data_IF_022192584169
#
_entry.id   IF_022192584169
#
_cell.length_a   1.000
_cell.length_b   1.000
_cell.length_c   1.000
_cell.angle_alpha   90.00
_cell.angle_beta   90.00
_cell.angle_gamma   90.00
#
_symmetry.space_group_name_H-M   'P 1'
#
loop_
_entity.id
_entity.type
_entity.pdbx_description
1 polymer ?
#
# COMPACT_ATOMS: atom_id res chain seq x y z
N UNK A 1 -0.61 12.72 25.39
CA UNK A 1 -0.55 12.54 23.89
C UNK A 1 -1.39 11.40 22.94
N UNK A 2 -2.52 11.40 22.87
CA UNK A 2 -3.32 10.23 22.29
C UNK A 2 -2.97 9.89 20.99
N UNK A 3 -1.66 8.53 20.72
CA UNK A 3 -1.70 8.42 19.71
C UNK A 3 -2.44 8.43 18.73
N UNK A 4 -2.54 8.44 17.02
CA UNK A 4 -3.99 8.36 16.34
C UNK A 4 -3.83 6.70 16.35
N UNK A 5 -5.11 6.69 16.27
CA UNK A 5 -5.08 4.73 16.52
C UNK A 5 -5.42 4.69 14.83
N UNK A 6 -4.94 4.59 14.19
CA UNK A 6 -4.81 4.14 12.54
C UNK A 6 -4.82 2.52 13.08
N UNK A 7 -6.39 2.36 11.99
CA UNK A 7 -6.53 0.70 12.10
C UNK A 7 -5.09 -0.15 11.59
N UNK A 8 -5.36 -1.18 12.39
CA UNK A 8 -3.96 -1.97 11.91
C UNK A 8 -4.03 -2.36 10.50
N UNK A 9 -5.05 -2.51 10.09
CA UNK A 9 -4.85 -3.35 8.80
C UNK A 9 -4.53 -1.84 7.48
N UNK A 10 -4.76 -0.80 7.70
CA UNK A 10 -4.62 0.64 7.20
C UNK A 10 -2.96 0.90 7.43
N UNK A 11 -2.81 0.37 8.57
CA UNK A 11 -1.23 0.52 8.93
C UNK A 11 -0.44 -0.55 7.63
N UNK A 12 -0.86 -1.87 8.03
CA UNK A 12 -0.61 -3.02 7.16
C UNK A 12 -0.34 -3.06 5.95
N UNK A 13 -1.17 -2.18 4.90
CA UNK A 13 -1.47 -1.51 4.00
C UNK A 13 -0.44 -0.22 3.27
N UNK A 14 -0.57 0.09 4.23
CA UNK A 14 0.50 1.84 3.81
C UNK A 14 1.79 1.27 4.35
N UNK A 15 2.22 0.05 4.88
CA UNK A 15 3.50 -0.48 5.15
C UNK A 15 3.75 -0.98 3.81
N UNK A 16 2.82 -2.08 3.10
CA UNK A 16 2.93 -2.71 1.84
C UNK A 16 3.50 -1.55 0.68
N UNK A 17 2.34 -0.45 0.66
CA UNK A 17 2.35 0.33 0.05
C UNK A 17 3.53 1.02 -0.41
N UNK A 18 3.89 1.78 0.52
CA UNK A 18 5.07 2.36 0.71
C UNK A 18 6.55 1.90 0.46
N UNK A 19 6.82 0.64 -0.03
CA UNK A 19 7.99 0.06 -0.11
C UNK A 19 8.33 0.22 -1.46
N UNK A 20 7.27 0.07 -2.81
CA UNK A 20 8.01 0.43 -4.39
C UNK A 20 8.30 1.92 -4.14
N UNK A 21 7.97 2.73 -3.00
CA UNK A 21 8.30 4.33 -3.28
C UNK A 21 9.24 4.89 -1.91
N UNK A 22 9.50 3.65 -1.42
CA UNK A 22 11.36 3.81 -0.86
C UNK A 22 12.17 4.34 -1.60
N UNK A 23 12.63 3.66 -2.62
CA UNK A 23 13.51 4.19 -3.20
C UNK A 23 13.82 5.56 -4.24
N UNK A 24 13.05 6.42 -4.37
CA UNK A 24 12.44 7.08 -4.70
C UNK A 24 12.39 8.69 -3.55
N UNK A 25 11.29 8.08 -2.52
CA UNK A 25 11.62 8.31 -1.01
C UNK A 25 13.23 8.58 -0.19
N UNK A 26 13.76 7.80 -0.39
CA UNK A 26 15.16 7.44 0.39
C UNK A 26 16.36 7.47 -0.20
N UNK A 27 16.56 6.91 -1.27
CA UNK A 27 17.64 6.82 -1.98
C UNK A 27 17.87 5.27 -1.53
N UNK A 28 19.04 5.50 -0.93
CA UNK A 28 19.96 4.48 -0.73
C UNK A 28 19.84 3.84 0.35
N UNK A 29 19.46 4.63 1.66
CA UNK A 29 18.76 3.80 2.80
C UNK A 29 17.30 3.39 2.57
N UNK A 30 16.92 3.40 0.74
CA UNK A 30 15.28 2.64 0.98
C UNK A 30 15.74 0.93 0.99
N UNK A 31 16.87 0.51 0.69
CA UNK A 31 16.99 -1.17 0.70
C UNK A 31 17.14 -1.30 2.61
N UNK A 32 17.87 -0.54 3.42
CA UNK A 32 17.63 -1.22 4.95
C UNK A 32 15.83 -0.87 5.42
N UNK A 33 15.28 0.14 4.81
CA UNK A 33 14.11 0.49 5.67
C UNK A 33 13.09 -0.49 4.44
N UNK A 34 13.19 -0.95 3.63
CA UNK A 34 12.19 -1.87 2.58
C UNK A 34 12.44 -3.47 3.32
N UNK A 35 13.84 -3.78 3.97
CA UNK A 35 13.89 -5.26 4.72
C UNK A 35 13.45 -4.70 5.68
N UNK A 36 12.93 -3.86 7.00
CA UNK A 36 12.67 -3.79 7.86
C UNK A 36 10.92 -3.93 8.08
N UNK A 37 10.50 -3.39 6.94
CA UNK A 37 8.96 -3.15 6.56
C UNK A 37 8.93 -4.95 6.16
N UNK A 38 9.44 -5.01 5.47
CA UNK A 38 9.26 -6.95 5.15
C UNK A 38 9.16 -7.74 6.01
N UNK A 39 10.28 -7.66 6.99
CA UNK A 39 10.30 -8.65 8.79
C UNK A 39 9.45 -8.41 8.91
N UNK A 40 8.85 -7.29 9.65
CA UNK A 40 7.73 -6.87 10.15
C UNK A 40 6.38 -7.19 9.54
N UNK A 41 6.09 -7.18 8.27
CA UNK A 41 4.97 -7.58 7.52
C UNK A 41 5.03 -9.46 7.36
N UNK A 42 6.28 -10.18 7.45
CA UNK A 42 6.32 -11.68 7.46
C UNK A 42 5.95 -11.62 8.81
N UNK A 43 6.17 -11.22 10.05
CA UNK A 43 5.32 -11.40 11.48
C UNK A 43 4.54 -10.82 11.66
N UNK A 44 3.53 -10.03 10.80
CA UNK A 44 2.16 -9.61 10.65
C UNK A 44 1.44 -11.09 10.10
N UNK A 45 2.21 -11.41 9.05
CA UNK A 45 1.17 -12.74 8.85
C UNK A 45 1.80 -13.84 9.70
N UNK A 46 2.40 -13.89 10.29
CA UNK A 46 2.59 -14.69 11.22
C UNK A 46 1.60 -14.87 12.67
N UNK A 47 0.37 -13.41 12.67
CA UNK A 47 -0.20 -13.43 14.00
C UNK A 47 0.74 -12.41 14.57
N UNK A 48 1.53 -11.92 14.56
CA UNK A 48 2.19 -10.90 15.57
C UNK A 48 1.43 -9.86 15.70
N UNK A 49 1.55 -8.69 16.94
CA UNK A 49 0.76 -7.38 16.87
C UNK A 49 1.80 -6.27 16.21
N UNK A 50 2.38 -6.50 15.17
CA UNK A 50 3.79 -5.53 15.03
C UNK A 50 3.07 -4.22 14.10
N UNK A 51 1.42 -3.88 14.37
CA UNK A 51 1.20 -2.54 13.91
C UNK A 51 1.71 -0.99 14.40
N UNK A 52 2.24 -1.16 15.87
CA UNK A 52 3.11 -0.04 16.63
C UNK A 52 4.17 0.07 15.71
N UNK A 53 5.14 -1.25 15.52
CA UNK A 53 6.58 -1.00 15.34
C UNK A 53 6.64 -0.69 13.95
N UNK A 54 5.35 -1.09 12.99
CA UNK A 54 5.35 -0.72 11.53
C UNK A 54 5.16 0.92 11.68
N UNK A 55 4.58 1.75 12.99
CA UNK A 55 3.82 2.83 12.59
C UNK A 55 5.41 3.83 12.79
N UNK A 56 5.99 3.56 13.85
CA UNK A 56 7.14 3.99 14.38
C UNK A 56 8.19 4.12 13.50
N UNK A 57 8.28 3.05 12.67
CA UNK A 57 9.59 2.74 11.02
C UNK A 57 9.11 4.10 9.69
N UNK A 58 7.33 3.82 10.44
CA UNK A 58 6.83 4.74 9.14
C UNK A 58 6.80 6.32 9.51
N UNK A 59 7.30 7.27 10.83
CA UNK A 59 7.65 8.11 11.45
C UNK A 59 9.21 8.11 11.62
N UNK A 60 9.95 7.18 11.23
CA UNK A 60 11.06 7.50 11.55
C UNK A 60 11.94 8.38 10.89
N UNK A 61 11.32 8.32 9.45
CA UNK A 61 11.81 9.63 8.33
C UNK A 61 10.99 10.54 8.25
N UNK A 62 10.86 11.99 8.73
CA UNK A 62 9.98 12.74 7.65
C UNK A 62 9.36 12.31 6.08
N UNK A 63 10.30 12.12 5.55
CA UNK A 63 9.75 11.71 4.04
C UNK A 63 9.05 10.56 4.01
N UNK A 64 9.20 9.84 4.56
CA UNK A 64 8.37 8.39 4.48
C UNK A 64 7.41 8.63 5.71
N UNK A 65 7.54 9.63 6.92
CA UNK A 65 5.94 9.92 7.99
C UNK A 65 5.15 11.08 6.81
N UNK A 66 5.53 11.84 5.95
CA UNK A 66 4.91 13.05 5.44
C UNK A 66 3.87 12.02 4.07
N UNK A 67 4.49 10.68 3.52
CA UNK A 67 3.63 9.85 2.84
C UNK A 67 2.81 9.08 3.01
N UNK A 68 3.21 8.68 4.56
CA UNK A 68 2.23 7.81 5.51
C UNK A 68 1.14 8.46 6.00
N UNK A 69 1.45 9.67 6.01
CA UNK A 69 0.59 10.64 6.64
C UNK A 69 -0.80 11.01 5.64
N UNK A 70 -0.15 11.13 4.34
CA UNK A 70 -0.86 11.06 3.41
C UNK A 70 -1.94 9.80 3.27
N UNK A 71 -1.31 9.06 3.09
CA UNK A 71 -2.06 7.54 3.32
C UNK A 71 -2.87 7.17 3.72
N UNK A 72 -2.69 7.62 4.91
CA UNK A 72 -3.09 7.35 6.46
C UNK A 72 -4.34 8.35 6.70
N UNK A 73 -4.34 9.48 6.44
CA UNK A 73 -5.29 10.55 6.26
C UNK A 73 -6.45 9.83 5.91
N UNK A 74 -7.86 10.10 6.71
CA UNK A 74 -9.38 9.69 6.47
C UNK A 74 -9.46 10.14 5.50
N UNK A 75 -9.58 9.00 4.40
CA UNK A 75 -10.20 9.32 2.77
C UNK A 75 -11.94 9.26 3.23
N UNK A 76 -11.79 11.12 3.85
CA UNK A 76 -13.60 10.87 3.46
C UNK A 76 -13.86 10.73 2.28
N UNK A 77 -14.77 9.48 2.64
CA UNK A 77 -15.73 8.80 1.44
C UNK A 77 -16.27 9.70 0.32
N UNK A 78 -15.54 9.45 -0.64
CA UNK A 78 -15.59 10.72 -2.01
C UNK A 78 -16.54 9.49 -2.25
N UNK A 79 -17.98 9.01 -1.77
CA UNK A 79 -19.23 8.85 -2.55
C UNK A 79 -19.39 10.23 -3.40
N UNK A 80 -18.78 10.09 -4.23
CA UNK A 80 -18.69 10.34 -6.05
C UNK A 80 -17.35 10.92 -6.52
N UNK A 81 -16.76 9.63 -7.20
CA UNK A 81 -16.00 10.29 -8.27
C UNK A 81 -17.35 10.45 -9.15
N UNK A 82 -17.69 11.91 -9.50
CA UNK A 82 -18.79 12.72 -9.94
C UNK A 82 -17.80 12.42 -11.39
N UNK A 83 -18.37 11.38 -12.60
CA UNK A 83 -18.08 11.57 -14.17
C UNK A 83 -18.48 12.66 -14.57
N UNK A 84 -17.90 13.59 -14.95
CA UNK A 84 -18.49 14.92 -15.48
C UNK A 84 -19.14 14.12 -16.83
N UNK A 85 -20.59 14.54 -16.71
CA UNK A 85 -21.96 14.25 -17.53
C UNK A 85 -21.21 13.74 -18.86
N UNK A 86 -21.44 12.51 -18.43
CA UNK A 86 -21.09 11.50 -20.59
C UNK A 86 -20.41 10.08 -20.34
N UNK A 87 -21.66 9.41 -19.74
CA UNK A 87 -21.04 7.95 -20.25
C UNK A 87 -20.39 6.99 -19.26
N UNK A 88 -21.72 6.36 -19.00
CA UNK A 88 -22.19 5.27 -17.82
C UNK A 88 -20.57 4.27 -17.95
N UNK A 89 -19.56 3.77 -17.15
CA UNK A 89 -18.66 2.61 -17.63
C UNK A 89 -18.38 2.32 -15.69
N UNK A 90 -18.86 1.18 -15.41
CA UNK A 90 -18.49 0.99 -14.03
C UNK A 90 -16.58 0.79 -13.95
N UNK A 91 -16.16 1.73 -13.83
CA UNK A 91 -14.51 1.96 -13.97
C UNK A 91 -14.33 1.37 -12.54
N UNK A 92 -14.40 0.08 -12.17
CA UNK A 92 -13.54 -0.84 -11.23
C UNK A 92 -12.09 -0.77 -11.11
N UNK A 93 -11.46 0.36 -10.52
CA UNK A 93 -10.57 0.41 -10.45
C UNK A 93 -9.47 -0.85 -9.83
N UNK A 94 -8.95 -1.69 -11.31
CA UNK A 94 -8.22 -3.29 -10.87
C UNK A 94 -6.84 -3.15 -10.33
N UNK A 95 -7.09 -3.98 -9.04
CA UNK A 95 -6.18 -4.15 -8.00
C UNK A 95 -5.44 -5.47 -8.57
N UNK A 96 -4.09 -5.27 -8.31
CA UNK A 96 -3.37 -6.34 -8.74
C UNK A 96 -2.42 -6.39 -7.50
N UNK A 97 -2.44 -8.01 -7.35
CA UNK A 97 -1.58 -8.52 -6.05
C UNK A 97 -0.41 -9.59 -6.57
N UNK A 98 0.78 -9.07 -5.82
CA UNK A 98 2.02 -10.34 -5.89
C UNK A 98 0.87 -11.75 -5.09
N UNK A 99 1.43 -12.63 -6.19
CA UNK A 99 0.86 -14.62 -6.14
C UNK A 99 0.97 -14.83 -4.54
N UNK A 100 2.08 -13.89 -3.95
CA UNK A 100 2.82 -14.29 -2.72
C UNK A 100 1.48 -13.54 -1.34
N UNK A 101 1.25 -12.60 -1.97
CA UNK A 101 0.11 -11.19 -1.40
C UNK A 101 1.17 -10.31 -0.93
N UNK A 102 3.04 -10.02 -1.24
CA UNK A 102 3.75 -9.22 -0.76
C UNK A 102 4.01 -7.48 -1.00
N UNK A 103 2.98 -7.80 -2.84
CA UNK A 103 2.64 -6.44 -3.12
C UNK A 103 1.32 -6.19 -3.34
N UNK A 104 0.71 -4.93 -3.02
CA UNK A 104 -0.64 -4.64 -3.63
C UNK A 104 -0.29 -3.49 -4.86
N UNK A 105 -0.68 -3.33 -5.67
CA UNK A 105 -0.95 -1.98 -6.75
C UNK A 105 -2.29 -1.68 -7.08
N UNK A 106 -2.70 -0.53 -6.79
CA UNK A 106 -4.03 -0.42 -7.46
C UNK A 106 -4.04 0.73 -8.93
N UNK A 107 -4.25 0.46 -9.90
CA UNK A 107 -4.18 0.69 -11.29
C UNK A 107 -5.47 2.23 -11.35
N UNK A 108 -4.83 3.42 -11.30
CA UNK A 108 -5.29 4.47 -11.11
C UNK A 108 -5.80 5.22 -12.71
N UNK A 109 -4.72 5.10 -13.61
CA UNK A 109 -5.34 4.86 -15.14
C UNK A 109 -4.97 4.40 -16.43
N UNK A 110 -5.61 3.98 -17.36
CA UNK A 110 -5.64 3.36 -18.37
C UNK A 110 -4.82 3.05 -19.40
N UNK A 111 -3.61 3.95 -18.60
CA UNK A 111 -2.16 4.10 -19.46
C UNK A 111 -0.99 4.13 -18.46
N UNK A 112 -1.33 3.69 -17.38
CA UNK A 112 -0.19 3.96 -16.31
C UNK A 112 0.32 2.56 -16.22
N UNK A 113 2.09 2.45 -16.91
CA UNK A 113 3.13 1.48 -16.96
C UNK A 113 3.10 0.78 -15.65
N UNK A 114 2.29 -0.85 -15.58
CA UNK A 114 2.29 -1.40 -14.32
C UNK A 114 3.49 -1.74 -13.85
N UNK A 115 3.82 -1.16 -12.50
CA UNK A 115 5.01 -1.72 -12.19
C UNK A 115 5.56 -3.25 -12.08
N UNK A 116 6.76 -4.15 -12.46
CA UNK A 116 6.53 -5.46 -11.88
C UNK A 116 7.01 -5.83 -10.35
N UNK A 117 6.79 -6.53 -9.89
CA UNK A 117 7.08 -6.82 -8.26
C UNK A 117 8.57 -7.02 -8.75
N UNK A 118 9.30 -6.96 -7.78
CA UNK A 118 10.84 -6.69 -7.43
C UNK A 118 10.96 -8.09 -7.01
N UNK A 119 10.13 -9.18 -6.51
CA UNK A 119 10.57 -10.64 -6.00
C UNK A 119 10.24 -11.37 -6.92
N UNK A 120 9.11 -11.07 -8.18
CA UNK A 120 8.70 -12.19 -8.96
C UNK A 120 8.19 -12.17 -10.11
N UNK A 121 8.83 -10.73 -10.68
CA UNK A 121 8.93 -10.07 -11.57
C UNK A 121 7.15 -9.52 -12.24
N UNK A 122 6.38 -10.21 -11.50
CA UNK A 122 4.86 -9.83 -12.25
C UNK A 122 3.99 -9.68 -10.91
N UNK A 123 3.10 -8.96 -11.13
CA UNK A 123 1.93 -8.93 -10.70
C UNK A 123 0.44 -9.66 -11.36
N UNK A 124 0.07 -10.23 -10.39
CA UNK A 124 -1.36 -10.52 -11.01
C UNK A 124 -2.36 -9.94 -11.11
N UNK A 125 -3.48 -10.17 -11.37
CA UNK A 125 -4.69 -9.10 -11.23
C UNK A 125 -5.62 -9.50 -10.44
N UNK A 126 -5.82 -8.96 -9.09
CA UNK A 126 -7.05 -9.91 -7.79
C UNK A 126 -7.91 -10.02 -8.81
N UNK A 127 -8.44 -10.92 -9.43
CA UNK A 127 -9.86 -11.29 -9.68
C UNK A 127 -10.72 -11.80 -8.77
N UNK A 128 -11.97 -10.87 -8.09
CA UNK A 128 -13.13 -11.41 -7.33
C UNK A 128 -13.90 -12.60 -7.67
N UNK A 129 -13.12 -13.68 -7.94
CA UNK A 129 -13.66 -14.75 -7.67
C UNK A 129 -12.77 -16.24 -7.47
N UNK A 130 -12.92 -16.02 -6.29
CA UNK A 130 -12.38 -17.53 -5.78
C UNK A 130 -13.69 -17.27 -4.48
N UNK A 131 -14.73 -17.41 -4.67
CA UNK A 131 -15.29 -17.79 -3.43
C UNK A 131 -16.45 -19.01 -3.43
N UNK A 132 -15.49 -20.02 -3.41
CA UNK A 132 -16.31 -21.39 -3.06
C UNK A 132 -17.09 -21.25 -1.42
#
# INVERSE_FOLDING_TARGET
>A
MSSPQFDPEAILECARSIRPALPALLGSEAALVDRQLADLLTQAKAGQPVGTQILELLQSDPRIRNWAAEFLAPHQISKGFEPLAGRSGDVSAAKYVCPDGDYVWYRRTTGEQMPSCPTHGALVRANREDSM
#
